data_IF_919196806996
#
_entry.id   IF_919196806996
#
_cell.length_a   1.000
_cell.length_b   1.000
_cell.length_c   1.000
_cell.angle_alpha   90.00
_cell.angle_beta   90.00
_cell.angle_gamma   90.00
#
_symmetry.space_group_name_H-M   'P 1'
#
loop_
_entity.id
_entity.type
_entity.pdbx_description
1 polymer ?
#
# COMPACT_ATOMS: atom_id res chain seq x y z
N UNK A 1 52.51 -50.43 22.22
CA UNK A 1 50.74 -50.58 22.61
C UNK A 1 50.38 -48.81 22.45
N UNK A 2 49.16 -48.95 21.25
CA UNK A 2 48.99 -47.81 21.24
C UNK A 2 47.47 -47.62 21.78
N UNK A 3 47.62 -46.74 22.35
CA UNK A 3 46.23 -45.90 23.57
C UNK A 3 45.19 -45.26 21.95
N UNK A 4 44.23 -46.25 22.01
CA UNK A 4 43.05 -45.85 21.09
C UNK A 4 42.39 -45.03 22.07
N UNK A 5 42.08 -43.21 21.47
CA UNK A 5 41.42 -42.52 22.02
C UNK A 5 40.17 -42.57 22.08
N UNK A 6 39.29 -42.68 22.98
CA UNK A 6 38.17 -43.61 23.34
C UNK A 6 37.09 -42.29 23.65
N UNK A 7 37.29 -41.58 23.53
CA UNK A 7 36.73 -40.03 24.15
C UNK A 7 36.11 -39.82 22.65
N UNK A 8 34.46 -39.55 23.24
CA UNK A 8 33.55 -39.42 22.14
C UNK A 8 33.52 -38.22 21.27
N UNK A 9 33.72 -38.38 19.86
CA UNK A 9 33.46 -37.16 19.27
C UNK A 9 31.93 -36.21 19.66
N UNK A 10 32.87 -35.27 20.09
CA UNK A 10 31.53 -34.19 19.84
C UNK A 10 31.19 -33.67 18.55
N UNK A 11 29.85 -34.21 18.30
CA UNK A 11 29.40 -33.84 16.19
C UNK A 11 29.85 -32.60 16.30
N UNK A 12 31.10 -31.71 15.44
CA UNK A 12 31.14 -30.80 15.06
C UNK A 12 30.23 -29.55 14.28
N UNK A 13 29.88 -28.94 14.66
CA UNK A 13 28.45 -27.66 14.82
C UNK A 13 28.98 -27.55 13.42
N UNK A 14 28.03 -28.50 12.38
CA UNK A 14 27.96 -28.07 11.34
C UNK A 14 27.71 -26.56 10.63
N UNK A 15 28.68 -25.72 10.12
CA UNK A 15 29.09 -24.63 10.07
C UNK A 15 27.56 -24.25 8.82
N UNK A 16 26.55 -23.63 9.27
CA UNK A 16 25.36 -23.46 8.22
C UNK A 16 26.19 -22.82 7.47
N UNK A 17 26.36 -22.82 6.13
CA UNK A 17 26.77 -21.93 5.16
C UNK A 17 25.83 -20.86 4.69
N UNK A 18 25.98 -19.72 5.02
CA UNK A 18 25.24 -18.84 5.23
C UNK A 18 25.16 -18.40 3.72
N UNK A 19 24.31 -19.08 2.83
CA UNK A 19 24.06 -18.77 1.71
C UNK A 19 24.16 -17.27 1.26
N UNK A 20 25.06 -16.92 0.16
CA UNK A 20 25.07 -15.57 0.25
C UNK A 20 23.78 -15.14 -0.83
N UNK A 21 22.99 -14.65 -0.44
CA UNK A 21 22.10 -13.83 -1.53
C UNK A 21 22.54 -12.76 -2.55
N UNK A 22 22.52 -14.14 -3.83
CA UNK A 22 22.85 -13.50 -5.36
C UNK A 22 22.56 -12.09 -5.45
N UNK A 23 23.16 -10.94 -5.93
CA UNK A 23 22.52 -9.32 -6.64
C UNK A 23 21.27 -10.01 -7.38
N UNK A 24 21.52 -11.01 -8.41
CA UNK A 24 20.74 -11.10 -9.55
C UNK A 24 19.26 -10.77 -8.68
N UNK A 25 19.16 -12.27 -7.40
CA UNK A 25 18.04 -12.51 -7.26
C UNK A 25 17.44 -11.13 -6.53
N UNK A 26 18.25 -10.44 -5.68
CA UNK A 26 17.70 -9.01 -4.76
C UNK A 26 17.28 -8.18 -6.37
N UNK A 27 18.08 -7.90 -7.28
CA UNK A 27 17.22 -7.04 -8.63
C UNK A 27 16.20 -7.26 -8.76
N UNK A 28 15.82 -8.97 -9.21
CA UNK A 28 14.62 -9.58 -9.59
C UNK A 28 13.67 -9.33 -8.44
N UNK A 29 13.87 -9.37 -7.20
CA UNK A 29 12.70 -9.14 -6.12
C UNK A 29 12.47 -7.78 -6.40
N UNK A 30 13.31 -6.47 -6.51
CA UNK A 30 12.69 -5.24 -6.51
C UNK A 30 11.82 -5.19 -7.95
N UNK A 31 12.32 -5.80 -8.94
CA UNK A 31 11.12 -5.32 -10.08
C UNK A 31 10.08 -6.14 -10.25
N UNK A 32 10.29 -7.79 -9.71
CA UNK A 32 9.04 -7.88 -8.94
C UNK A 32 7.80 -6.89 -8.50
N UNK A 33 8.49 -6.54 -7.22
CA UNK A 33 7.65 -5.47 -6.19
C UNK A 33 7.45 -4.57 -6.84
N UNK A 34 7.70 -3.86 -7.92
CA UNK A 34 7.26 -3.04 -9.18
C UNK A 34 6.28 -3.33 -9.66
N UNK A 35 6.75 -4.37 -10.01
CA UNK A 35 5.61 -5.14 -10.96
C UNK A 35 4.15 -5.81 -10.15
N UNK A 36 4.25 -5.88 -8.95
CA UNK A 36 3.19 -6.29 -7.85
C UNK A 36 1.89 -4.87 -7.55
N UNK A 37 3.20 -3.42 -7.87
CA UNK A 37 2.85 -2.33 -7.17
C UNK A 37 1.39 -1.68 -8.24
N UNK A 38 2.31 -2.00 -9.27
CA UNK A 38 1.53 -1.94 -10.75
C UNK A 38 0.56 -2.61 -11.05
N UNK A 39 0.56 -4.07 -10.88
CA UNK A 39 -0.66 -4.70 -10.67
C UNK A 39 -1.83 -4.34 -10.06
N UNK A 40 -1.62 -4.10 -8.69
CA UNK A 40 -2.00 -3.84 -7.82
C UNK A 40 -3.40 -2.37 -7.77
N UNK A 41 -2.28 -1.81 -8.10
CA UNK A 41 -3.11 -0.09 -8.51
C UNK A 41 -4.25 -0.08 -9.55
N UNK A 42 -3.39 -1.06 -10.77
CA UNK A 42 -4.69 -1.61 -12.01
C UNK A 42 -5.85 -2.00 -11.58
N UNK A 43 -5.26 -3.37 -10.61
CA UNK A 43 -6.67 -4.19 -10.04
C UNK A 43 -7.58 -3.12 -9.50
N UNK A 44 -6.90 -2.66 -8.37
CA UNK A 44 -8.19 -1.55 -7.74
C UNK A 44 -8.86 -0.46 -8.64
N UNK A 45 -8.22 -0.48 -9.98
CA UNK A 45 -8.70 0.76 -10.14
C UNK A 45 -10.28 -0.08 -11.78
N UNK A 46 -9.83 -0.98 -11.91
CA UNK A 46 -10.38 -1.93 -12.49
C UNK A 46 -11.76 -2.90 -11.52
N UNK A 47 -11.13 -3.29 -10.86
CA UNK A 47 -12.30 -3.22 -9.43
C UNK A 47 -13.38 -2.15 -9.59
N UNK A 48 -12.81 -0.98 -9.18
CA UNK A 48 -13.65 0.52 -8.77
C UNK A 48 -14.40 0.36 -10.44
N UNK A 49 -14.02 0.57 -11.28
CA UNK A 49 -14.88 0.64 -12.68
C UNK A 49 -16.07 -0.35 -12.73
N UNK A 50 -15.94 -2.06 -12.61
CA UNK A 50 -16.73 -3.06 -12.39
C UNK A 50 -17.73 -2.97 -11.68
N UNK A 51 -17.45 -2.72 -10.50
CA UNK A 51 -18.24 -2.66 -9.27
C UNK A 51 -19.05 -1.41 -8.55
N UNK A 52 -18.08 -0.43 -9.22
CA UNK A 52 -19.10 1.12 -8.42
C UNK A 52 -19.75 1.80 -9.91
N UNK A 53 -20.96 1.88 -9.80
CA UNK A 53 -21.63 2.16 -10.83
C UNK A 53 -21.95 3.62 -11.33
N UNK A 54 -20.89 4.98 -10.88
CA UNK A 54 -20.70 6.13 -11.06
C UNK A 54 -19.21 5.89 -11.27
N UNK A 55 -18.56 4.86 -11.52
CA UNK A 55 -17.21 5.03 -12.05
C UNK A 55 -17.30 5.39 -13.75
N UNK A 56 -17.93 5.71 -13.93
CA UNK A 56 -18.41 6.41 -15.69
C UNK A 56 -17.93 8.12 -15.26
N UNK A 57 -19.16 8.18 -14.08
CA UNK A 57 -19.31 9.51 -14.05
C UNK A 57 -18.04 10.33 -13.05
N UNK A 58 -17.08 9.60 -11.91
CA UNK A 58 -16.34 10.21 -11.17
C UNK A 58 -15.07 9.07 -10.96
N UNK A 59 -14.51 8.03 -11.84
CA UNK A 59 -14.01 7.36 -11.99
C UNK A 59 -12.18 7.54 -13.02
N UNK A 60 -12.78 8.67 -13.57
CA UNK A 60 -11.51 9.07 -14.25
C UNK A 60 -10.61 9.76 -13.04
N UNK A 61 -10.12 9.83 -12.39
CA UNK A 61 -8.74 10.17 -11.52
C UNK A 61 -8.75 11.13 -11.87
N UNK A 62 -7.83 12.11 -11.18
CA UNK A 62 -8.45 13.21 -10.70
C UNK A 62 -7.95 14.47 -12.12
N UNK A 63 -9.10 15.39 -12.15
CA UNK A 63 -9.04 16.71 -12.70
C UNK A 63 -7.50 17.00 -12.38
N UNK A 64 -7.41 17.52 -11.21
CA UNK A 64 -6.27 18.01 -10.72
C UNK A 64 -4.49 18.04 -11.74
N UNK A 65 -4.25 17.11 -12.13
CA UNK A 65 -3.15 16.72 -12.73
C UNK A 65 -3.24 16.57 -14.25
N UNK A 66 -4.57 16.40 -14.91
CA UNK A 66 -5.10 16.68 -16.09
C UNK A 66 -5.75 18.18 -16.59
N UNK A 67 -6.19 18.80 -15.37
CA UNK A 67 -6.90 19.99 -16.15
C UNK A 67 -6.07 20.95 -16.15
N UNK A 68 -4.92 21.22 -15.44
CA UNK A 68 -3.50 22.08 -15.43
C UNK A 68 -2.96 22.05 -17.49
N UNK A 69 -3.47 20.50 -17.87
CA UNK A 69 -2.47 20.81 -19.16
C UNK A 69 -3.43 20.65 -20.34
N UNK A 70 -4.64 20.62 -20.79
CA UNK A 70 -5.53 20.57 -21.37
C UNK A 70 -6.53 21.87 -21.50
N UNK A 71 -6.87 22.84 -22.01
CA UNK A 71 -7.81 24.09 -22.24
C UNK A 71 -8.91 23.21 -22.37
N UNK A 72 -9.94 23.51 -21.33
CA UNK A 72 -11.22 22.75 -20.95
C UNK A 72 -12.01 22.98 -21.84
N UNK A 73 -12.28 24.59 -23.04
CA UNK A 73 -12.96 24.89 -23.95
C UNK A 73 -13.77 24.17 -25.09
N UNK A 74 -12.59 23.23 -25.95
CA UNK A 74 -12.85 22.67 -26.62
C UNK A 74 -13.72 21.37 -26.73
N UNK A 75 -13.19 20.83 -25.34
CA UNK A 75 -14.24 19.39 -24.59
C UNK A 75 -15.56 19.79 -24.50
N UNK A 76 -15.79 21.06 -23.97
CA UNK A 76 -16.93 21.37 -23.60
C UNK A 76 -17.89 21.66 -25.02
N UNK A 77 -17.00 22.55 -25.64
CA UNK A 77 -17.82 22.77 -26.78
C UNK A 77 -18.39 21.35 -27.67
N UNK A 78 -17.60 20.33 -27.60
CA UNK A 78 -17.99 19.67 -28.70
C UNK A 78 -18.83 18.40 -27.68
N UNK A 79 -18.89 18.62 -26.63
CA UNK A 79 -20.23 18.03 -25.55
C UNK A 79 -21.47 18.20 -25.79
N UNK A 80 -21.66 20.25 -25.85
CA UNK A 80 -22.76 20.64 -26.09
C UNK A 80 -23.30 20.70 -27.65
N UNK A 81 -22.64 21.02 -28.64
CA UNK A 81 -23.28 20.51 -29.74
C UNK A 81 -23.73 18.69 -29.66
N UNK A 82 -22.86 18.01 -29.22
CA UNK A 82 -24.17 16.62 -29.42
C UNK A 82 -25.28 16.49 -28.85
N UNK A 83 -24.99 17.39 -27.75
CA UNK A 83 -26.55 17.53 -26.62
C UNK A 83 -27.57 18.17 -27.27
N UNK A 84 -27.09 19.25 -28.22
CA UNK A 84 -28.42 19.94 -28.88
C UNK A 84 -28.26 18.71 -30.08
N UNK A 85 -27.88 18.40 -31.03
CA UNK A 85 -28.42 17.49 -32.43
C UNK A 85 -28.68 16.16 -32.12
N UNK A 86 -28.96 15.79 -30.75
CA UNK A 86 -29.96 14.56 -30.49
C UNK A 86 -30.70 14.63 -29.08
N UNK A 87 -31.89 15.28 -29.01
CA UNK A 87 -32.65 16.17 -28.05
C UNK A 87 -33.36 14.65 -27.23
N UNK A 88 -33.61 13.60 -27.56
CA UNK A 88 -34.79 12.98 -27.05
C UNK A 88 -33.72 11.58 -26.49
N UNK A 89 -32.53 11.37 -26.60
CA UNK A 89 -31.50 10.07 -26.11
C UNK A 89 -30.59 10.68 -24.82
N UNK A 90 -31.05 11.44 -23.84
CA UNK A 90 -30.14 11.89 -22.88
C UNK A 90 -31.51 11.81 -21.86
N UNK A 91 -31.81 11.26 -21.21
CA UNK A 91 -32.71 10.92 -19.85
C UNK A 91 -31.02 10.50 -19.57
N UNK A 92 -30.38 11.70 -18.90
CA UNK A 92 -29.54 11.45 -17.77
C UNK A 92 -30.36 11.41 -16.51
N UNK A 93 -30.10 10.24 -16.50
CA UNK A 93 -31.01 9.43 -15.49
C UNK A 93 -29.70 9.89 -14.69
N UNK A 94 -30.42 11.28 -13.50
CA UNK A 94 -29.35 11.70 -13.00
C UNK A 94 -29.35 10.89 -11.59
N UNK A 95 -28.47 10.02 -11.36
CA UNK A 95 -28.43 8.81 -10.40
C UNK A 95 -28.36 9.58 -9.04
N UNK A 96 -29.07 9.62 -8.18
CA UNK A 96 -29.27 10.38 -6.91
C UNK A 96 -27.48 9.99 -6.49
N UNK A 97 -26.82 9.57 -7.20
CA UNK A 97 -25.36 8.82 -6.44
C UNK A 97 -24.13 10.55 -6.36
N UNK A 98 -24.67 10.78 -5.03
CA UNK A 98 -23.36 11.71 -4.96
C UNK A 98 -21.89 11.62 -5.12
N UNK A 99 -21.33 12.65 -5.46
CA UNK A 99 -19.26 12.34 -5.34
C UNK A 99 -19.23 11.47 -4.13
N UNK A 100 -19.97 12.30 -2.75
CA UNK A 100 -19.75 11.60 -1.54
C UNK A 100 -19.64 9.56 -1.72
N UNK A 101 -21.51 9.57 -2.48
CA UNK A 101 -21.41 8.39 -1.89
C UNK A 101 -20.17 7.61 -2.67
N UNK A 102 -19.88 8.16 -3.97
CA UNK A 102 -19.02 7.58 -4.83
C UNK A 102 -17.59 7.04 -4.13
N UNK A 103 -17.52 8.04 -3.76
CA UNK A 103 -15.54 8.01 -2.84
C UNK A 103 -15.93 7.10 -1.54
N UNK A 104 -16.97 7.13 -0.96
CA UNK A 104 -17.03 6.22 -0.30
C UNK A 104 -17.36 4.68 -0.45
N UNK A 105 -17.77 4.03 -1.49
CA UNK A 105 -18.44 2.92 -2.11
C UNK A 105 -16.92 2.39 -2.24
N UNK A 106 -15.68 3.35 -3.63
CA UNK A 106 -14.33 3.36 -3.60
C UNK A 106 -13.52 2.90 -2.77
N UNK A 107 -13.60 3.33 -1.69
CA UNK A 107 -12.93 2.94 -0.65
C UNK A 107 -13.31 1.59 -0.32
N UNK A 108 -14.16 1.16 0.05
CA UNK A 108 -15.31 0.44 0.65
C UNK A 108 -14.73 -0.71 -0.22
N UNK A 109 -15.05 -0.59 -1.66
CA UNK A 109 -14.25 -2.21 -2.42
C UNK A 109 -12.62 -1.99 -2.40
N UNK A 110 -12.22 -0.76 -2.27
CA UNK A 110 -10.42 -1.17 -2.21
C UNK A 110 -10.05 -1.98 -0.69
N UNK A 111 -11.15 -1.32 0.29
CA UNK A 111 -10.59 -2.06 1.73
C UNK A 111 -10.82 -3.59 1.32
N UNK A 112 -12.37 -3.61 0.91
CA UNK A 112 -13.00 -5.60 0.42
C UNK A 112 -11.59 -6.28 -0.47
N UNK A 113 -10.81 -5.12 -0.95
CA UNK A 113 -9.72 -6.21 -1.83
C UNK A 113 -8.52 -6.23 -0.92
N UNK A 114 -7.90 -5.18 -0.63
CA UNK A 114 -6.68 -4.90 0.35
C UNK A 114 -6.39 -6.00 1.09
N UNK A 115 -7.67 -5.80 2.10
CA UNK A 115 -7.43 -6.12 3.96
C UNK A 115 -7.06 -8.33 3.37
N UNK A 116 -8.12 -8.20 2.79
CA UNK A 116 -7.99 -10.28 2.29
C UNK A 116 -6.76 -10.70 1.43
N UNK A 117 -5.87 -9.66 0.54
CA UNK A 117 -4.97 -9.74 -0.05
C UNK A 117 -3.55 -9.70 0.90
N UNK A 118 -3.87 -8.34 1.80
CA UNK A 118 -2.74 -8.22 2.55
C UNK A 118 -2.55 -9.49 3.63
N UNK A 119 -3.38 -10.40 4.44
CA UNK A 119 -3.61 -11.07 4.86
C UNK A 119 -2.82 -12.28 4.75
N UNK A 120 -3.82 -12.56 3.01
CA UNK A 120 -3.14 -13.84 2.50
C UNK A 120 -1.65 -13.60 2.48
N UNK A 121 -0.77 -12.41 1.80
CA UNK A 121 0.30 -12.21 1.61
C UNK A 121 1.11 -11.98 3.20
N UNK A 122 0.30 -11.69 4.49
CA UNK A 122 0.58 -12.30 5.30
C UNK A 122 1.14 -13.46 5.54
N UNK A 123 0.34 -14.41 5.43
CA UNK A 123 0.53 -16.04 5.62
C UNK A 123 1.18 -16.54 4.89
N UNK A 124 1.39 -15.86 3.85
CA UNK A 124 2.28 -16.61 2.77
C UNK A 124 4.01 -16.59 3.63
N UNK A 125 4.28 -15.12 3.97
CA UNK A 125 5.09 -14.47 4.17
C UNK A 125 5.83 -15.12 5.69
N UNK A 126 4.73 -15.44 6.43
CA UNK A 126 4.75 -16.09 8.19
C UNK A 126 4.86 -17.32 7.27
N UNK A 127 4.70 -18.52 6.88
CA UNK A 127 5.06 -20.05 6.45
C UNK A 127 6.42 -19.58 5.88
N UNK A 128 6.74 -18.57 4.60
CA UNK A 128 7.98 -19.19 4.18
C UNK A 128 9.09 -19.11 5.50
N UNK A 129 8.77 -17.89 6.15
CA UNK A 129 9.63 -17.25 6.91
C UNK A 129 10.08 -18.05 8.31
N UNK A 130 8.86 -18.37 8.94
CA UNK A 130 9.18 -19.50 9.94
C UNK A 130 9.22 -21.14 10.29
N UNK A 131 8.31 -21.71 9.09
CA UNK A 131 8.18 -23.14 8.87
C UNK A 131 9.11 -23.19 8.20
N UNK A 132 9.72 -22.70 7.15
CA UNK A 132 10.51 -23.02 6.60
C UNK A 132 11.99 -22.23 6.08
N UNK A 133 12.56 -22.73 7.08
CA UNK A 133 14.27 -21.80 7.89
C UNK A 133 14.76 -22.25 6.68
N UNK A 134 15.29 -22.98 5.84
CA UNK A 134 15.79 -23.54 5.24
C UNK A 134 15.49 -22.67 3.18
N UNK A 135 14.34 -22.46 3.00
CA UNK A 135 14.16 -22.70 1.84
C UNK A 135 14.56 -21.45 1.27
N UNK A 136 15.12 -21.37 -0.22
CA UNK A 136 15.44 -20.17 -1.40
C UNK A 136 14.69 -19.49 -1.52
N UNK A 137 13.01 -19.64 -1.21
CA UNK A 137 12.20 -19.09 -1.85
C UNK A 137 12.08 -17.74 -0.56
N UNK A 138 12.93 -17.41 0.57
CA UNK A 138 12.87 -16.38 1.03
C UNK A 138 12.84 -15.06 0.90
N UNK A 139 13.83 -14.88 -0.41
CA UNK A 139 13.95 -14.08 -1.20
C UNK A 139 12.90 -13.26 -1.44
N UNK A 140 11.69 -14.33 -2.08
CA UNK A 140 10.59 -13.88 -2.99
C UNK A 140 9.50 -13.60 -1.73
N UNK A 141 9.44 -13.64 -0.40
CA UNK A 141 8.76 -13.65 0.55
C UNK A 141 8.95 -11.55 0.63
N UNK A 142 9.96 -11.04 0.47
CA UNK A 142 10.03 -9.84 0.72
C UNK A 142 9.08 -9.41 -0.21
N UNK A 143 9.58 -9.50 -1.60
CA UNK A 143 8.53 -8.98 -2.60
C UNK A 143 7.24 -8.71 -2.50
N UNK A 144 6.21 -9.98 -1.47
CA UNK A 144 5.29 -9.91 -1.35
C UNK A 144 4.84 -9.06 -0.27
N UNK A 145 5.66 -9.19 0.28
CA UNK A 145 5.39 -8.09 1.76
C UNK A 145 5.78 -7.24 1.32
N UNK A 146 6.88 -6.65 1.10
CA UNK A 146 6.92 -4.71 0.45
C UNK A 146 5.16 -4.24 -0.60
N UNK A 147 5.02 -5.26 -1.46
CA UNK A 147 3.61 -4.95 -1.90
C UNK A 147 2.22 -5.73 -0.94
N UNK A 148 1.97 -5.87 -0.06
CA UNK A 148 1.18 -5.79 0.57
C UNK A 148 1.49 -4.79 1.71
N UNK A 149 2.25 -4.47 2.21
CA UNK A 149 2.78 -3.06 3.04
C UNK A 149 2.39 -1.96 2.37
N UNK A 150 2.59 -1.94 1.08
CA UNK A 150 2.25 -0.64 0.03
C UNK A 150 0.72 -0.83 0.08
N UNK A 151 -0.08 -1.68 0.01
CA UNK A 151 -1.01 -2.25 -0.24
C UNK A 151 -2.49 -0.95 0.81
N UNK A 152 -1.34 -1.53 2.33
CA UNK A 152 -2.34 -1.04 3.01
C UNK A 152 -1.97 0.40 3.66
N UNK A 153 -0.90 0.72 3.08
CA UNK A 153 -0.60 1.92 3.05
C UNK A 153 -1.40 2.79 2.39
N UNK A 154 -1.50 2.82 0.73
CA UNK A 154 -2.17 3.13 0.06
C UNK A 154 -3.58 3.16 0.36
N UNK A 155 -4.19 1.85 1.09
CA UNK A 155 -5.67 2.60 1.17
C UNK A 155 -5.87 2.91 2.75
N UNK A 156 -4.30 3.30 3.77
CA UNK A 156 -4.89 4.04 4.53
C UNK A 156 -4.45 5.49 4.06
N UNK A 157 -3.59 5.88 3.65
CA UNK A 157 -3.53 6.83 2.90
C UNK A 157 -5.19 7.67 1.94
N UNK A 158 -6.25 7.16 1.38
CA UNK A 158 -7.06 7.07 1.01
C UNK A 158 -8.00 7.15 1.98
N UNK A 159 -7.89 6.56 3.09
CA UNK A 159 -8.83 6.68 4.39
C UNK A 159 -8.15 8.02 4.87
N UNK A 160 -7.16 8.82 5.20
CA UNK A 160 -6.97 9.39 5.74
C UNK A 160 -7.35 11.15 5.02
N UNK A 161 -7.14 11.10 3.63
CA UNK A 161 -7.91 11.79 2.69
C UNK A 161 -9.18 11.87 2.36
N UNK A 162 -10.07 10.51 2.58
CA UNK A 162 -11.32 10.84 2.69
C UNK A 162 -12.13 11.57 3.89
N UNK A 163 -11.27 11.14 5.17
CA UNK A 163 -11.79 11.61 6.41
C UNK A 163 -11.76 12.87 6.62
N UNK A 164 -10.43 13.51 6.13
CA UNK A 164 -9.87 14.98 6.16
C UNK A 164 -11.34 15.82 5.37
N UNK A 165 -12.02 15.25 4.54
CA UNK A 165 -12.30 15.92 3.28
C UNK A 165 -14.08 15.71 3.67
N UNK A 166 -14.38 14.82 3.98
CA UNK A 166 -15.59 14.47 4.39
C UNK A 166 -16.27 14.66 5.64
N UNK A 167 -15.44 14.81 6.84
CA UNK A 167 -15.12 14.63 8.27
C UNK A 167 -14.22 15.76 9.01
N UNK A 168 -15.43 16.86 8.53
CA UNK A 168 -14.41 17.57 9.56
C UNK A 168 -13.74 17.97 10.74
N UNK A 169 -15.01 17.24 11.69
CA UNK A 169 -14.07 17.17 13.58
C UNK A 169 -13.49 15.81 13.24
N UNK A 170 -13.53 14.81 12.59
CA UNK A 170 -12.83 13.84 12.41
C UNK A 170 -10.82 14.25 12.19
N UNK A 171 -11.11 14.70 11.01
CA UNK A 171 -9.54 15.23 10.28
C UNK A 171 -8.89 15.91 11.32
N UNK A 172 -9.64 16.71 12.41
CA UNK A 172 -8.85 17.32 13.30
C UNK A 172 -8.46 16.15 14.05
N UNK A 173 -8.89 15.13 14.47
CA UNK A 173 -8.68 14.59 15.21
C UNK A 173 -7.21 13.29 14.96
N UNK A 174 -7.26 13.45 13.79
CA UNK A 174 -5.78 12.44 12.73
C UNK A 174 -4.73 13.49 13.48
N UNK A 175 -5.44 15.27 12.76
CA UNK A 175 -3.89 15.89 12.68
C UNK A 175 -3.43 15.74 14.47
N UNK A 176 -4.38 15.71 15.00
CA UNK A 176 -4.15 15.70 16.58
C UNK A 176 -3.10 14.60 17.22
N UNK A 177 -3.57 13.87 16.34
CA UNK A 177 -2.51 12.51 16.47
C UNK A 177 -1.48 12.31 16.40
N UNK A 178 -1.04 12.79 15.20
CA UNK A 178 0.01 13.18 14.46
C UNK A 178 0.76 13.63 15.26
N UNK A 179 0.16 15.45 15.51
CA UNK A 179 0.79 16.12 16.77
C UNK A 179 1.04 15.24 18.46
N UNK A 180 0.65 14.16 18.56
CA UNK A 180 1.27 13.80 19.94
C UNK A 180 1.91 12.45 19.46
N UNK A 181 2.22 12.06 18.03
CA UNK A 181 3.55 11.19 18.00
C UNK A 181 4.48 12.16 17.70
N UNK A 182 4.72 13.00 17.22
CA UNK A 182 5.08 13.97 16.93
C UNK A 182 6.13 14.38 18.46
N UNK A 183 5.67 15.12 19.42
CA UNK A 183 5.81 15.32 20.29
C UNK A 183 6.50 14.42 21.17
N UNK A 184 5.75 13.47 21.49
CA UNK A 184 6.25 12.11 21.44
C UNK A 184 7.61 11.67 21.25
N UNK A 185 7.69 11.57 20.24
CA UNK A 185 9.17 11.63 19.61
C UNK A 185 10.10 12.36 19.80
N UNK A 186 9.47 13.55 19.89
CA UNK A 186 10.78 14.74 19.90
C UNK A 186 11.49 14.64 21.66
N UNK A 187 10.12 14.59 22.53
CA UNK A 187 10.73 14.37 23.66
C UNK A 187 11.50 12.91 24.09
N UNK A 188 11.34 11.85 23.65
CA UNK A 188 12.16 10.59 23.67
C UNK A 188 13.27 10.97 23.17
N UNK A 189 13.94 11.47 21.91
CA UNK A 189 14.77 12.36 21.78
C UNK A 189 15.58 12.84 22.25
N UNK A 190 15.25 14.40 23.24
CA UNK A 190 15.76 14.88 23.93
C UNK A 190 15.83 14.65 25.30
N UNK A 191 15.13 13.41 25.73
CA UNK A 191 15.64 12.98 26.84
C UNK A 191 17.09 12.09 27.08
N UNK A 192 16.80 11.57 25.39
CA UNK A 192 18.04 10.35 25.48
C UNK A 192 19.12 11.76 24.56
N UNK A 193 19.24 12.31 24.25
CA UNK A 193 20.23 13.46 24.43
C UNK A 193 20.88 13.82 26.04
N UNK A 194 19.99 14.31 26.56
CA UNK A 194 20.09 14.97 28.15
C UNK A 194 21.00 14.04 29.19
N UNK A 195 20.10 12.74 28.97
CA UNK A 195 20.99 11.28 30.12
C UNK A 195 22.13 10.95 29.24
N UNK A 196 22.92 11.32 28.34
CA UNK A 196 23.66 10.88 27.76
C UNK A 196 24.90 11.89 28.12
N UNK A 197 24.19 12.94 28.33
CA UNK A 197 25.60 13.90 29.29
C UNK A 197 26.06 14.09 30.39
N UNK A 198 24.77 13.51 31.53
CA UNK A 198 24.52 13.22 32.41
C UNK A 198 25.59 11.89 32.73
N UNK A 199 25.99 11.17 32.34
CA UNK A 199 26.83 9.61 32.12
C UNK A 199 28.25 10.04 31.51
N UNK A 200 28.77 11.18 31.46
CA UNK A 200 30.03 11.42 30.54
C UNK A 200 30.73 12.26 31.99
N UNK A 201 30.28 12.97 33.07
CA UNK A 201 31.42 13.35 34.28
C UNK A 201 31.50 12.12 35.06
#
# INVERSE_FOLDING_TARGET
>A
MLEENILPQTPSPHSSTKRKTSLVSVLLTIALTIAFVIFGERLLHDVNRWFNPASQQYGFAPQTALEILIPTAHAQELIARIADEYPTTTTSIKSDYSRQSYETYRLLLHAAVIIPVFLLMFLVYYYFRFKRTGSPYKILSYAYMAFAFYMILRLLAELCVFVIKNLKTAGVYIVLGIVIVVFTTLIVIIQKKLHSKDGAE
#
